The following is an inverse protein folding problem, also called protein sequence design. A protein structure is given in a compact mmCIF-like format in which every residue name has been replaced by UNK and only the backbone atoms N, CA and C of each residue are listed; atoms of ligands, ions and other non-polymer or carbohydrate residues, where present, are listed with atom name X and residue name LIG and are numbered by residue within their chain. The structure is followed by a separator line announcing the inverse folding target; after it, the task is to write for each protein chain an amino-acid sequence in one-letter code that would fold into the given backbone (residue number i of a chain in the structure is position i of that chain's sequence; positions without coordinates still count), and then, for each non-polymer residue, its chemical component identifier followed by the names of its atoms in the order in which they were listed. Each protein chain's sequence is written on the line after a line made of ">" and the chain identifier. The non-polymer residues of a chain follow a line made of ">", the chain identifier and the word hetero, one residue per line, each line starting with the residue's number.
data_IF_145058590065
#
_entry.id   IF_145058590065
#
_cell.length_a   1.000
_cell.length_b   1.000
_cell.length_c   1.000
_cell.angle_alpha   90.00
_cell.angle_beta   90.00
_cell.angle_gamma   90.00
#
_symmetry.space_group_name_H-M   'P 1'
#
loop_
_entity.id
_entity.type
_entity.pdbx_description
1 polymer ?
#
# COMPACT_ATOMS: atom_id res chain seq x y z
N UNK A 1 5.75 -28.83 -36.01
CA UNK A 1 6.04 -29.53 -34.84
C UNK A 1 6.94 -29.13 -33.46
N UNK A 2 8.15 -28.09 -33.94
CA UNK A 2 8.77 -27.26 -32.84
C UNK A 2 8.30 -26.06 -32.08
N UNK A 3 7.40 -25.35 -32.59
CA UNK A 3 7.09 -24.11 -32.20
C UNK A 3 6.33 -24.11 -31.25
N UNK A 4 5.58 -25.09 -30.94
CA UNK A 4 4.22 -25.13 -30.07
C UNK A 4 5.27 -25.79 -28.65
N UNK A 5 6.07 -26.70 -28.59
CA UNK A 5 6.60 -26.66 -27.06
C UNK A 5 7.40 -25.99 -26.29
N UNK A 6 8.12 -25.20 -27.40
CA UNK A 6 8.79 -23.47 -26.90
C UNK A 6 7.99 -23.01 -26.55
N UNK A 7 6.93 -22.52 -27.12
CA UNK A 7 5.72 -21.73 -26.43
C UNK A 7 5.27 -22.31 -25.09
N UNK A 8 5.04 -23.58 -25.11
CA UNK A 8 4.61 -24.26 -23.72
C UNK A 8 5.38 -24.21 -22.59
N UNK A 9 6.24 -24.56 -22.66
CA UNK A 9 8.09 -24.57 -21.83
C UNK A 9 7.94 -22.84 -21.18
N UNK A 10 8.00 -21.94 -22.68
CA UNK A 10 7.90 -20.51 -22.08
C UNK A 10 6.46 -19.98 -21.21
N UNK A 11 5.47 -20.69 -21.90
CA UNK A 11 4.25 -20.61 -20.82
C UNK A 11 4.35 -20.80 -19.16
N UNK A 12 4.50 -22.61 -19.28
CA UNK A 12 5.06 -23.35 -17.92
C UNK A 12 6.23 -22.50 -17.17
N UNK A 13 6.84 -21.74 -17.59
CA UNK A 13 8.29 -21.14 -17.16
C UNK A 13 7.66 -19.37 -16.50
N UNK A 14 6.76 -18.72 -17.37
CA UNK A 14 6.35 -18.09 -16.84
C UNK A 14 5.21 -17.91 -15.47
N UNK A 15 4.57 -18.85 -15.85
CA UNK A 15 3.54 -19.09 -14.49
C UNK A 15 4.42 -19.45 -13.29
N UNK A 16 5.27 -20.25 -13.84
CA UNK A 16 6.24 -20.68 -12.28
C UNK A 16 6.81 -19.18 -11.85
N UNK A 17 7.40 -18.62 -12.20
CA UNK A 17 8.17 -17.23 -12.54
C UNK A 17 7.12 -16.43 -11.63
N UNK A 18 6.14 -16.11 -12.38
CA UNK A 18 4.66 -15.48 -11.45
C UNK A 18 4.66 -15.88 -10.07
N UNK A 19 4.67 -17.32 -9.62
CA UNK A 19 4.29 -17.82 -8.48
C UNK A 19 5.25 -17.20 -7.60
N UNK A 20 6.84 -18.05 -7.92
CA UNK A 20 7.54 -17.27 -7.36
C UNK A 20 7.89 -15.94 -6.56
N UNK A 21 7.53 -14.71 -7.69
CA UNK A 21 7.55 -13.57 -7.23
C UNK A 21 6.51 -12.82 -6.46
N UNK A 22 5.22 -13.52 -6.71
CA UNK A 22 4.06 -13.60 -5.35
C UNK A 22 4.73 -14.16 -3.96
N UNK A 23 5.14 -15.00 -3.92
CA UNK A 23 6.50 -15.76 -2.93
C UNK A 23 7.49 -14.58 -2.18
N UNK A 24 7.97 -14.17 -3.45
CA UNK A 24 8.81 -13.49 -2.72
C UNK A 24 8.77 -11.77 -2.12
N UNK A 25 7.22 -11.52 -2.73
CA UNK A 25 6.59 -10.25 -2.25
C UNK A 25 5.66 -10.52 -1.58
N UNK A 26 6.00 -11.45 0.05
CA UNK A 26 5.27 -11.70 1.10
C UNK A 26 5.16 -10.24 1.66
N UNK A 27 4.37 -9.15 1.95
CA UNK A 27 4.05 -8.25 2.36
C UNK A 27 3.71 -8.73 3.82
N UNK A 28 4.39 -8.10 4.88
CA UNK A 28 4.83 -8.83 6.34
C UNK A 28 2.98 -8.55 6.82
N UNK A 29 2.23 -7.18 6.39
CA UNK A 29 1.27 -6.51 7.03
C UNK A 29 0.19 -6.44 5.89
N UNK A 30 -1.41 -6.82 6.11
CA UNK A 30 -2.37 -6.56 4.67
C UNK A 30 -2.86 -5.45 5.32
N UNK A 31 -2.92 -3.90 4.96
CA UNK A 31 -3.40 -2.61 4.89
C UNK A 31 -4.87 -2.76 4.77
N UNK A 32 -5.48 -3.22 3.77
CA UNK A 32 -6.10 -3.42 3.38
C UNK A 32 -7.05 -3.61 4.46
N UNK A 33 -6.89 -4.47 5.73
CA UNK A 33 -7.74 -5.25 6.34
C UNK A 33 -8.28 -3.40 7.69
N UNK A 34 -7.06 -2.52 7.32
CA UNK A 34 -7.57 -0.98 7.98
C UNK A 34 -8.45 -0.43 7.63
N UNK A 35 -8.77 -0.47 6.34
CA UNK A 35 -10.12 0.07 5.56
C UNK A 35 -11.23 -0.81 6.06
N UNK A 36 -11.51 -1.62 5.90
CA UNK A 36 -12.72 -2.39 6.72
C UNK A 36 -12.70 -2.26 8.18
N UNK A 37 -11.89 -1.85 9.26
CA UNK A 37 -12.55 -1.25 10.57
C UNK A 37 -12.74 0.33 10.37
N UNK A 38 -12.22 1.15 9.53
CA UNK A 38 -12.69 1.85 9.51
C UNK A 38 -13.41 3.02 9.30
N UNK A 39 -14.43 3.17 10.00
CA UNK A 39 -16.10 4.22 10.09
C UNK A 39 -16.54 4.65 8.23
N UNK A 40 -15.51 5.07 7.61
CA UNK A 40 -15.07 6.04 6.29
C UNK A 40 -14.40 5.88 5.46
N UNK A 41 -14.60 6.42 4.58
CA UNK A 41 -13.96 6.15 2.95
C UNK A 41 -12.73 7.06 3.24
N UNK A 42 -12.86 7.93 3.97
CA UNK A 42 -11.51 9.23 4.33
C UNK A 42 -11.34 9.09 5.82
N UNK A 43 -9.53 9.75 5.79
CA UNK A 43 -9.00 9.82 6.82
C UNK A 43 -8.70 10.94 7.17
N UNK A 44 -8.67 11.92 7.60
CA UNK A 44 -8.33 12.74 7.82
C UNK A 44 -6.93 13.19 8.41
N UNK A 45 -6.48 14.30 8.27
CA UNK A 45 -4.94 14.04 8.48
C UNK A 45 -4.67 14.08 10.20
N UNK A 46 -5.94 14.67 10.81
CA UNK A 46 -5.76 14.91 12.04
C UNK A 46 -5.67 13.64 13.28
N UNK A 47 -6.74 12.77 12.11
CA UNK A 47 -7.02 10.93 12.99
C UNK A 47 -6.30 9.75 12.06
N UNK A 48 -5.14 10.21 11.26
CA UNK A 48 -3.96 9.20 10.96
C UNK A 48 -3.99 8.46 12.25
N UNK A 49 -2.99 9.01 13.38
CA UNK A 49 -2.72 8.42 14.24
C UNK A 49 -3.58 7.53 14.51
N UNK A 50 -5.01 7.58 14.99
CA UNK A 50 -6.09 6.54 15.40
C UNK A 50 -6.09 5.70 14.11
N UNK A 51 -6.16 5.78 13.06
CA UNK A 51 -6.45 5.20 12.06
C UNK A 51 -5.25 3.93 11.78
N UNK A 52 -4.14 4.56 12.13
CA UNK A 52 -3.08 3.42 11.97
C UNK A 52 -2.44 2.97 13.59
N UNK A 53 -3.20 2.89 14.15
CA UNK A 53 -2.86 2.16 15.56
C UNK A 53 -1.04 3.15 16.57
N UNK A 54 -1.41 4.36 15.94
CA UNK A 54 -0.11 4.54 16.60
C UNK A 54 1.07 4.38 15.81
N UNK A 55 1.22 4.45 14.96
CA UNK A 55 2.07 4.19 13.77
C UNK A 55 2.48 5.69 12.70
N UNK A 56 1.44 6.23 12.44
CA UNK A 56 1.81 7.49 11.80
C UNK A 56 1.40 8.97 12.85
N UNK A 57 2.17 9.44 12.23
CA UNK A 57 1.97 11.21 13.40
C UNK A 57 1.58 12.45 12.25
N UNK A 58 0.52 12.82 12.71
CA UNK A 58 -0.11 14.43 12.03
C UNK A 58 1.43 15.03 11.64
N UNK A 59 2.33 15.44 12.43
CA UNK A 59 3.47 16.28 12.02
C UNK A 59 4.51 15.29 11.12
N UNK A 60 4.56 14.20 11.33
CA UNK A 60 5.11 13.81 10.04
C UNK A 60 4.73 13.54 8.41
N UNK A 61 3.37 13.32 8.85
CA UNK A 61 2.49 13.13 7.27
C UNK A 61 2.28 14.84 7.06
N UNK A 62 2.59 15.82 7.52
CA UNK A 62 2.69 17.28 7.13
C UNK A 62 3.71 17.37 6.63
N UNK A 63 4.78 17.49 6.88
CA UNK A 63 6.44 16.97 6.03
C UNK A 63 6.48 16.17 5.03
N UNK A 64 6.11 15.04 4.92
CA UNK A 64 5.76 13.81 3.58
C UNK A 64 4.97 14.69 2.92
N UNK A 65 4.06 15.77 3.14
CA UNK A 65 2.67 16.17 2.55
C UNK A 65 3.87 17.57 1.68
N UNK A 66 4.71 17.77 2.47
CA UNK A 66 4.93 19.29 1.75
C UNK A 66 6.32 18.88 0.88
N UNK A 67 6.74 17.69 1.42
CA UNK A 67 7.62 16.56 0.44
C UNK A 67 7.24 16.19 -0.91
N UNK A 68 6.15 16.29 -1.07
CA UNK A 68 5.54 15.06 -1.75
C UNK A 68 5.45 14.13 -1.51
N UNK A 69 6.31 13.24 -1.18
CA UNK A 69 6.06 11.78 -0.22
C UNK A 69 4.98 11.39 0.63
N UNK A 70 3.88 12.39 0.37
CA UNK A 70 2.63 11.70 1.28
C UNK A 70 1.72 10.45 0.09
N UNK A 71 0.83 10.19 1.02
CA UNK A 71 -0.41 9.39 0.12
C UNK A 71 -1.19 10.24 -0.94
N UNK A 72 -1.27 9.19 -1.87
CA UNK A 72 -1.54 9.81 -3.53
C UNK A 72 -3.12 10.17 -3.23
N UNK A 73 -3.62 11.23 -4.03
CA UNK A 73 -4.92 11.64 -4.21
C UNK A 73 -5.55 12.48 -2.80
N UNK A 74 -4.49 12.90 -1.94
CA UNK A 74 -5.07 14.02 -0.70
C UNK A 74 -5.77 15.13 -1.65
N UNK A 75 -6.80 15.35 -0.53
CA UNK A 75 -7.58 16.31 -1.03
C UNK A 75 -7.53 17.13 0.61
N UNK A 76 -8.19 18.71 0.04
CA UNK A 76 -8.46 19.93 1.42
C UNK A 76 -10.18 20.10 1.54
N UNK A 77 -10.47 20.01 2.32
CA UNK A 77 -11.54 20.40 2.78
C UNK A 77 -11.64 21.54 4.05
N UNK A 78 -12.07 21.93 3.43
CA UNK A 78 -11.74 23.63 4.34
C UNK A 78 -10.81 23.97 5.08
N UNK A 79 -10.36 24.06 6.29
CA UNK A 79 -8.72 24.04 6.84
C UNK A 79 -8.20 22.51 7.04
N UNK A 80 -9.05 21.51 6.76
CA UNK A 80 -8.43 19.96 7.07
C UNK A 80 -7.98 19.41 5.83
N UNK A 81 -6.93 18.31 5.70
CA UNK A 81 -6.08 17.44 4.83
C UNK A 81 -6.63 16.64 4.52
N UNK A 82 -7.06 15.50 4.26
CA UNK A 82 -8.07 13.87 3.56
C UNK A 82 -7.44 13.16 2.89
N UNK A 83 -6.83 12.23 3.29
CA UNK A 83 -6.99 11.05 1.88
C UNK A 83 -7.54 10.21 2.11
N UNK A 84 -7.89 9.72 0.92
CA UNK A 84 -8.89 7.86 0.58
C UNK A 84 -7.78 7.65 1.28
N UNK A 85 -8.74 6.69 2.39
CA UNK A 85 -8.10 5.48 2.75
C UNK A 85 -7.29 4.45 2.42
N UNK A 86 -7.97 4.24 0.99
CA UNK A 86 -7.13 3.09 0.03
C UNK A 86 -5.37 3.49 -0.49
N UNK A 87 -5.97 4.82 -0.53
CA UNK A 87 -4.45 5.38 -1.14
C UNK A 87 -3.37 5.13 0.23
N UNK A 88 -4.28 5.59 1.36
CA UNK A 88 -3.24 5.60 2.48
C UNK A 88 -2.91 4.26 2.98
N UNK A 89 -3.57 3.65 2.59
CA UNK A 89 -3.63 1.92 3.10
C UNK A 89 -2.38 1.72 1.89
N UNK A 90 -2.81 2.01 0.72
CA UNK A 90 -1.69 1.25 -0.33
C UNK A 90 0.02 2.38 -0.35
N UNK A 91 0.05 3.36 0.30
CA UNK A 91 1.27 4.09 1.20
C UNK A 91 2.07 3.96 1.81
N UNK A 92 0.92 3.30 3.18
CA UNK A 92 1.43 2.68 4.07
C UNK A 92 2.26 1.16 3.79
N UNK A 93 2.01 0.97 2.58
CA UNK A 93 2.13 -1.09 2.28
C UNK A 93 3.41 -0.66 1.41
N UNK A 94 3.66 0.50 0.50
CA UNK A 94 4.84 0.24 0.11
C UNK A 94 5.92 0.64 0.83
N UNK A 95 5.67 1.31 2.34
CA UNK A 95 6.59 2.20 2.95
C UNK A 95 7.07 1.24 4.14
N UNK A 96 6.10 -0.09 4.27
CA UNK A 96 6.16 -1.35 5.30
C UNK A 96 7.42 -2.25 4.47
N UNK A 97 8.28 -2.59 5.49
CA UNK A 97 9.31 -3.49 5.24
C UNK A 97 9.00 -4.47 6.50
N UNK A 98 9.79 -6.08 6.20
CA UNK A 98 9.77 -7.23 6.25
C UNK A 98 10.89 -6.78 7.25
N UNK A 99 11.25 -6.58 8.52
CA UNK A 99 11.91 -6.85 10.00
C UNK A 99 12.28 -8.30 9.57
N UNK A 100 13.51 -8.62 9.30
CA UNK A 100 13.83 -10.17 9.66
C UNK A 100 14.21 -10.77 10.89
N UNK A 101 13.34 -11.82 11.01
CA UNK A 101 13.66 -12.99 12.46
C UNK A 101 14.98 -13.52 12.47
#
# INVERSE_FOLDING_TARGET
>A
MCTYEKNLKKLLFLQILKGYLEVLMQKPFDFSKLAEFWPSIIVSRDEVERFSGGVLNLKTMANLDSTGKGPKGRFRVGRKICYPVDSLCRWMEDRSSAVGT
#
